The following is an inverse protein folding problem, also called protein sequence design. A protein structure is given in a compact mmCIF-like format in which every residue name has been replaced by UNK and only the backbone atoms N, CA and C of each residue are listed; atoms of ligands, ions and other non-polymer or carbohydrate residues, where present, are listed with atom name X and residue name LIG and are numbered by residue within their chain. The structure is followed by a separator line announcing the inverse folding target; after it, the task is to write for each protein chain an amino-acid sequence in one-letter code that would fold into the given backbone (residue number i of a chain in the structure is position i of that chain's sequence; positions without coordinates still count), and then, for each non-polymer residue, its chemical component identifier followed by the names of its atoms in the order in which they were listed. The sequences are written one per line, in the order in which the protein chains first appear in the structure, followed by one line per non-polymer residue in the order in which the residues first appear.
data_IF_633275650799
#
_entry.id   IF_633275650799
#
_cell.length_a   1.000
_cell.length_b   1.000
_cell.length_c   1.000
_cell.angle_alpha   90.00
_cell.angle_beta   90.00
_cell.angle_gamma   90.00
#
_symmetry.space_group_name_H-M   'P 1'
#
loop_
_entity.id
_entity.type
_entity.pdbx_description
1 polymer ?
#
# COMPACT_ATOMS: atom_id res chain seq x y z
N UNK A 1 19.53 -8.60 -11.85
CA UNK A 1 18.25 -7.13 -12.12
C UNK A 1 17.60 -7.56 -10.47
N UNK A 2 17.50 -6.39 -10.22
CA UNK A 2 16.89 -6.70 -8.96
C UNK A 2 15.52 -6.21 -9.40
N UNK A 3 14.22 -7.35 -8.64
CA UNK A 3 12.94 -7.48 -9.34
C UNK A 3 11.92 -5.45 -8.56
N UNK A 4 11.58 -4.93 -10.07
CA UNK A 4 10.85 -3.91 -9.67
C UNK A 4 9.07 -4.05 -9.01
N UNK A 5 8.76 -2.93 -8.44
CA UNK A 5 7.67 -3.18 -8.03
C UNK A 5 6.32 -3.09 -9.34
N UNK A 6 5.51 -4.55 -9.15
CA UNK A 6 4.38 -4.82 -9.97
C UNK A 6 3.23 -3.89 -10.05
N UNK A 7 2.59 -3.24 -11.04
CA UNK A 7 1.04 -3.03 -10.20
C UNK A 7 0.14 -3.38 -11.81
N UNK A 8 -1.16 -3.48 -10.92
CA UNK A 8 -2.32 -4.75 -12.00
C UNK A 8 -3.55 -4.20 -11.43
N UNK A 9 -4.44 -4.00 -12.18
CA UNK A 9 -5.73 -4.32 -11.68
C UNK A 9 -6.48 -5.67 -12.32
N UNK A 10 -6.89 -5.71 -10.76
CA UNK A 10 -7.67 -7.11 -10.50
C UNK A 10 -9.28 -7.06 -10.98
N UNK A 11 -9.91 -6.11 -11.95
CA UNK A 11 -10.79 -6.02 -12.08
C UNK A 11 -11.96 -5.52 -11.06
N UNK A 12 -11.73 -5.61 -9.39
CA UNK A 12 -12.06 -4.56 -8.28
C UNK A 12 -11.03 -3.85 -7.36
N UNK A 13 -9.88 -3.95 -7.27
CA UNK A 13 -8.93 -3.28 -6.84
C UNK A 13 -7.70 -3.19 -7.88
N UNK A 14 -6.81 -2.30 -7.22
CA UNK A 14 -5.74 -2.44 -7.64
C UNK A 14 -4.84 -3.17 -6.35
N UNK A 15 -3.58 -3.82 -7.16
CA UNK A 15 -2.78 -4.97 -6.71
C UNK A 15 -1.83 -4.25 -6.80
N UNK A 16 -0.65 -4.38 -5.72
CA UNK A 16 0.65 -3.95 -6.08
C UNK A 16 1.71 -4.83 -5.30
N UNK A 17 2.44 -5.37 -6.10
CA UNK A 17 3.54 -5.98 -5.58
C UNK A 17 5.07 -5.77 -5.56
N UNK A 18 5.27 -5.77 -3.95
CA UNK A 18 6.79 -5.03 -3.94
C UNK A 18 7.55 -5.90 -4.40
N UNK A 19 8.87 -6.13 -4.26
CA UNK A 19 9.87 -7.13 -4.77
C UNK A 19 10.37 -7.86 -3.35
N UNK A 20 10.97 -8.78 -3.53
CA UNK A 20 11.51 -9.54 -2.17
C UNK A 20 12.93 -8.58 -1.88
N UNK A 21 12.87 -8.25 -0.43
CA UNK A 21 13.50 -7.57 -0.36
C UNK A 21 13.44 -5.57 0.06
N UNK A 22 12.13 -5.72 -0.42
CA UNK A 22 12.03 -4.33 -0.50
C UNK A 22 12.03 -3.17 1.06
N UNK A 23 12.97 -2.57 0.74
CA UNK A 23 12.80 -1.11 2.00
C UNK A 23 12.22 -0.20 1.73
N UNK A 24 11.01 -0.12 3.01
CA UNK A 24 10.15 1.46 3.08
C UNK A 24 11.52 2.57 3.35
N UNK A 25 11.57 3.31 2.15
CA UNK A 25 12.37 4.15 2.50
C UNK A 25 11.38 5.45 1.53
N UNK A 26 11.60 6.98 2.08
CA UNK A 26 10.82 7.71 1.03
C UNK A 26 11.21 7.71 -0.01
N UNK A 27 12.32 7.46 -0.79
CA UNK A 27 12.28 7.44 -2.31
C UNK A 27 11.94 6.27 -2.95
N UNK A 28 12.04 5.03 -2.19
CA UNK A 28 10.65 3.79 -2.69
C UNK A 28 9.44 3.93 -2.92
N UNK A 29 9.07 4.45 -1.16
CA UNK A 29 7.28 4.77 -1.05
C UNK A 29 6.88 5.86 -1.99
N UNK A 30 7.64 6.96 -2.49
CA UNK A 30 7.29 7.86 -2.89
C UNK A 30 7.15 7.61 -5.06
N UNK A 31 8.35 7.15 -5.01
CA UNK A 31 7.67 5.89 -6.44
C UNK A 31 6.83 4.92 -6.24
N UNK A 32 6.08 4.30 -5.26
CA UNK A 32 5.65 3.46 -5.31
C UNK A 32 3.69 4.73 -5.33
N UNK A 33 3.87 5.29 -4.34
CA UNK A 33 2.38 6.00 -4.28
C UNK A 33 1.91 6.99 -5.96
N UNK A 34 3.00 7.15 -6.44
CA UNK A 34 3.20 7.99 -7.88
C UNK A 34 2.31 6.54 -8.87
N UNK A 35 3.11 5.22 -9.01
CA UNK A 35 2.83 4.42 -9.32
C UNK A 35 0.84 3.63 -9.40
N UNK A 36 0.93 3.77 -7.91
CA UNK A 36 -0.66 3.33 -7.24
C UNK A 36 -1.72 4.63 -7.88
N UNK A 37 -1.32 5.82 -7.80
CA UNK A 37 -1.87 6.63 -8.32
C UNK A 37 -2.13 6.54 -9.89
N UNK A 38 -1.35 6.36 -10.57
CA UNK A 38 -1.40 6.03 -12.07
C UNK A 38 -2.34 5.22 -11.81
N UNK A 39 -2.47 3.31 -11.53
CA UNK A 39 -3.09 2.85 -11.91
C UNK A 39 -4.72 2.88 -11.35
N UNK A 40 -4.68 4.13 -10.19
CA UNK A 40 -6.05 4.20 -9.82
C UNK A 40 -6.84 4.78 -10.47
N UNK A 41 -5.94 6.04 -10.94
CA UNK A 41 -6.59 7.01 -11.93
C UNK A 41 -7.07 6.28 -13.57
N UNK A 42 -6.48 5.63 -13.71
CA UNK A 42 -6.62 4.99 -14.93
C UNK A 42 -7.67 4.20 -15.09
N UNK A 43 -8.28 2.93 -13.81
CA UNK A 43 -9.18 2.32 -13.66
C UNK A 43 -10.21 2.52 -13.15
N UNK A 44 -10.04 3.54 -12.16
CA UNK A 44 -11.11 4.88 -11.62
C UNK A 44 -11.15 3.64 -10.17
N UNK A 45 -10.35 3.13 -9.99
CA UNK A 45 -10.33 2.31 -8.70
C UNK A 45 -9.56 2.51 -7.89
N UNK A 46 -10.18 2.37 -5.94
CA UNK A 46 -9.74 3.41 -5.32
C UNK A 46 -9.07 2.08 -4.31
N UNK A 47 -9.56 1.24 -4.45
CA UNK A 47 -8.98 -0.06 -3.34
C UNK A 47 -7.69 -0.25 -4.10
N UNK A 48 -7.10 -0.36 -2.95
CA UNK A 48 -5.30 -0.77 -3.12
C UNK A 48 -5.03 -1.85 -2.09
N UNK A 49 -4.66 -2.66 -2.68
CA UNK A 49 -3.75 -3.96 -2.35
C UNK A 49 -2.26 -3.81 -2.09
N UNK A 50 -1.48 -3.56 -1.04
CA UNK A 50 -0.14 -3.51 -1.37
C UNK A 50 0.24 -4.93 -0.78
N UNK A 51 0.99 -5.82 -1.36
CA UNK A 51 1.63 -7.37 -0.94
C UNK A 51 2.68 -7.21 -1.18
N UNK A 52 3.64 -7.48 -0.24
CA UNK A 52 5.33 -8.48 0.15
C UNK A 52 5.20 -9.50 0.45
N UNK A 53 5.41 -10.52 0.03
CA UNK A 53 5.30 -11.58 0.29
C UNK A 53 6.65 -12.14 1.37
N UNK A 54 7.79 -11.06 1.39
CA UNK A 54 8.62 -11.21 1.86
C UNK A 54 9.24 -10.03 3.34
N UNK A 55 9.50 -10.33 4.15
CA UNK A 55 10.02 -9.85 5.34
C UNK A 55 10.62 -7.97 4.90
N UNK A 56 9.42 -7.21 4.85
CA UNK A 56 9.32 -5.74 4.77
C UNK A 56 10.75 -4.77 5.72
N UNK A 57 11.74 -4.59 5.53
CA UNK A 57 12.92 -3.02 6.25
C UNK A 57 11.91 -1.99 6.01
N UNK A 58 12.15 -1.37 7.29
CA UNK A 58 11.70 -0.13 7.79
C UNK A 58 12.76 0.87 8.27
N UNK A 59 13.18 2.30 7.47
CA UNK A 59 14.20 2.43 7.60
C UNK A 59 13.52 4.03 7.51
N UNK A 60 12.62 4.49 8.51
CA UNK A 60 12.38 5.70 8.47
C UNK A 60 12.27 6.80 9.96
N UNK A 61 12.15 7.53 9.66
CA UNK A 61 11.45 8.59 10.80
C UNK A 61 10.59 9.25 11.22
N UNK A 62 10.16 9.85 11.78
CA UNK A 62 8.96 10.64 11.60
C UNK A 62 8.77 11.43 10.98
N UNK A 63 9.74 12.26 10.65
CA UNK A 63 9.53 13.52 10.12
C UNK A 63 9.50 12.79 8.20
N UNK A 64 10.24 11.73 7.60
CA UNK A 64 9.75 11.11 6.85
C UNK A 64 8.66 10.35 6.54
N UNK A 65 7.82 9.90 8.03
CA UNK A 65 6.73 9.13 7.75
C UNK A 65 5.37 10.16 7.49
N UNK A 66 5.67 11.24 8.11
CA UNK A 66 5.08 12.56 7.46
C UNK A 66 4.73 13.03 6.57
N UNK A 67 6.26 13.35 5.95
CA UNK A 67 6.02 13.79 4.23
C UNK A 67 5.75 12.30 3.04
N UNK A 68 5.72 10.99 3.56
CA UNK A 68 5.43 9.83 2.67
C UNK A 68 3.83 10.07 2.72
N UNK A 69 3.37 10.59 4.17
CA UNK A 69 1.69 10.82 3.82
C UNK A 69 1.23 11.79 3.12
N UNK A 70 1.95 12.75 3.04
CA UNK A 70 2.29 13.96 2.08
C UNK A 70 1.82 13.62 0.77
N UNK A 71 2.70 12.60 0.17
CA UNK A 71 3.21 12.02 -1.62
C UNK A 71 1.77 10.88 -1.24
N UNK A 72 1.37 10.42 -0.31
CA UNK A 72 0.42 9.16 -0.82
C UNK A 72 -0.80 10.09 -0.84
N UNK A 73 -1.19 11.15 -0.01
CA UNK A 73 -2.74 12.27 -0.56
C UNK A 73 -2.25 12.60 -1.98
N UNK A 74 -1.24 13.13 -2.21
CA UNK A 74 -0.81 13.62 -3.81
C UNK A 74 -1.63 12.84 -4.92
N UNK A 75 -0.90 11.80 -4.29
CA UNK A 75 -1.07 10.37 -5.37
C UNK A 75 -2.51 9.94 -4.90
N UNK A 76 -2.89 9.91 -4.32
CA UNK A 76 -4.17 8.45 -3.66
C UNK A 76 -5.13 9.48 -3.17
N UNK A 77 -5.58 10.47 -3.36
CA UNK A 77 -6.54 11.10 -2.82
C UNK A 77 -8.21 10.07 -2.61
N UNK A 78 -8.63 9.80 -1.44
CA UNK A 78 -9.67 9.19 -1.39
C UNK A 78 -9.46 7.87 -1.39
N UNK A 79 -8.25 7.21 -1.80
CA UNK A 79 -8.13 6.10 -1.56
C UNK A 79 -7.80 5.04 -0.08
N UNK A 80 -8.35 3.58 -0.31
CA UNK A 80 -8.33 2.88 0.77
C UNK A 80 -7.07 1.69 0.38
N UNK A 81 -6.13 1.50 1.29
CA UNK A 81 -4.95 1.01 0.79
C UNK A 81 -4.71 -0.11 2.05
N UNK A 82 -4.64 -1.28 1.92
CA UNK A 82 -4.45 -2.58 2.55
C UNK A 82 -2.74 -2.72 2.13
N UNK A 83 -1.60 -2.64 3.39
CA UNK A 83 -0.43 -3.30 3.53
C UNK A 83 -0.38 -3.91 4.14
N UNK A 84 -0.51 -5.32 3.44
CA UNK A 84 -0.25 -6.64 3.74
C UNK A 84 1.04 -7.51 3.89
N UNK A 85 1.44 -7.02 5.15
CA UNK A 85 3.01 -7.45 5.16
C UNK A 85 3.20 -8.44 6.07
N UNK A 86 3.09 -10.00 6.04
CA UNK A 86 3.07 -10.98 6.67
C UNK A 86 3.97 -10.75 8.02
N UNK A 87 5.05 -10.35 7.72
CA UNK A 87 6.16 -10.20 9.05
C UNK A 87 5.87 -8.95 10.14
N UNK A 88 5.39 -7.58 9.39
CA UNK A 88 5.70 -6.14 10.16
C UNK A 88 4.44 -6.16 10.88
N UNK A 89 5.04 -5.71 11.95
CA UNK A 89 4.23 -5.47 13.39
C UNK A 89 4.42 -3.97 13.39
N UNK A 90 3.20 -3.56 13.49
CA UNK A 90 2.94 -1.96 13.22
C UNK A 90 3.16 -1.25 14.58
N UNK A 91 4.34 -0.03 14.57
CA UNK A 91 4.63 0.34 15.80
C UNK A 91 4.01 1.60 15.98
N UNK A 92 4.35 2.53 16.48
CA UNK A 92 4.00 3.84 16.99
C UNK A 92 4.01 5.07 15.88
N UNK A 93 5.38 4.69 14.66
CA UNK A 93 5.14 5.44 13.73
C UNK A 93 4.49 5.12 12.75
N UNK A 94 3.94 3.68 12.54
CA UNK A 94 3.00 3.23 11.77
C UNK A 94 1.81 3.94 11.71
N UNK A 95 1.46 3.95 13.73
CA UNK A 95 0.32 4.55 13.73
C UNK A 95 0.22 6.38 13.55
N UNK A 96 1.13 7.02 13.48
CA UNK A 96 1.31 8.08 13.37
C UNK A 96 1.18 8.27 11.98
N UNK A 97 1.73 7.48 10.56
CA UNK A 97 1.61 7.61 9.31
C UNK A 97 -0.09 7.17 9.30
N UNK A 98 -0.60 6.31 9.49
CA UNK A 98 -2.24 6.07 9.24
C UNK A 98 -3.14 7.01 9.63
N UNK A 99 -2.50 8.44 10.93
CA UNK A 99 -3.43 8.98 11.43
C UNK A 99 -3.22 9.98 10.15
N UNK A 100 -1.60 10.37 10.14
CA UNK A 100 -1.20 11.64 8.71
C UNK A 100 -2.26 11.14 7.75
N UNK A 101 -2.47 10.33 6.86
CA UNK A 101 -3.11 9.78 5.83
C UNK A 101 -4.24 9.88 5.85
N UNK A 102 -5.16 9.67 7.10
CA UNK A 102 -6.63 9.59 7.49
C UNK A 102 -7.01 11.06 7.14
N UNK A 103 -6.74 11.74 7.80
CA UNK A 103 -6.47 13.45 8.24
C UNK A 103 -6.14 14.08 6.45
N UNK A 104 -5.70 13.33 5.39
CA UNK A 104 -5.64 13.85 4.26
C UNK A 104 -6.57 13.39 3.33
N UNK A 105 -7.42 12.41 3.82
CA UNK A 105 -8.38 11.18 3.15
C UNK A 105 -8.02 10.08 2.14
N UNK A 106 -6.64 9.59 2.52
CA UNK A 106 -6.02 8.37 2.44
C UNK A 106 -6.63 7.62 3.60
N UNK A 107 -7.25 6.24 3.63
CA UNK A 107 -7.15 5.46 4.38
C UNK A 107 -6.14 4.09 4.44
N UNK A 108 -5.15 3.79 5.28
CA UNK A 108 -4.32 2.93 5.22
C UNK A 108 -4.38 1.74 6.62
N UNK A 109 -4.19 0.50 5.91
CA UNK A 109 -4.01 -0.43 7.08
C UNK A 109 -3.49 -0.96 7.01
N UNK A 110 -2.82 -1.71 8.15
CA UNK A 110 -1.83 -2.88 7.66
C UNK A 110 -2.18 -4.24 8.57
N UNK A 111 -1.54 -5.39 7.77
CA UNK A 111 -2.31 -6.82 7.50
C UNK A 111 -1.02 -7.59 7.55
N UNK A 112 -1.22 -8.42 7.99
CA UNK A 112 -0.72 -10.15 8.41
C UNK A 112 -1.11 -10.96 7.25
N UNK A 113 -2.64 -10.57 6.70
CA UNK A 113 -3.15 -11.76 6.28
C UNK A 113 -3.58 -10.67 4.94
N UNK A 114 -3.75 -11.58 3.22
CA UNK A 114 -4.02 -10.97 2.17
C UNK A 114 -5.60 -10.97 2.37
N UNK A 115 -6.11 -12.20 2.76
CA UNK A 115 -7.69 -12.55 3.00
C UNK A 115 -8.16 -11.72 4.15
N UNK A 116 -7.66 -10.77 4.97
CA UNK A 116 -8.05 -9.92 6.16
C UNK A 116 -8.15 -8.97 5.67
N UNK A 117 -6.57 -7.87 4.77
CA UNK A 117 -6.82 -7.12 3.78
C UNK A 117 -7.69 -6.68 2.92
N UNK A 118 -7.85 -7.90 1.94
CA UNK A 118 -9.41 -7.68 0.51
C UNK A 118 -10.34 -8.03 1.51
N UNK A 119 -10.41 -8.39 2.93
CA UNK A 119 -12.25 -8.14 3.64
C UNK A 119 -12.22 -6.71 3.86
N UNK A 120 -10.96 -6.51 4.23
CA UNK A 120 -11.11 -4.88 4.93
C UNK A 120 -11.68 -3.70 3.69
N UNK A 121 -11.27 -4.12 2.46
CA UNK A 121 -11.26 -3.47 0.98
C UNK A 121 -12.38 -3.54 0.88
N UNK A 122 -13.54 -4.25 1.37
CA UNK A 122 -14.72 -4.89 0.66
C UNK A 122 -14.30 -5.37 -0.78
N UNK A 123 -13.67 -6.23 -1.10
CA UNK A 123 -13.40 -7.48 -1.88
C UNK A 123 -13.71 -8.87 -2.05
N UNK A 124 -14.29 -9.39 -2.43
CA UNK A 124 -14.76 -10.74 -2.41
C UNK A 124 -13.77 -11.53 -2.41
N UNK A 125 -14.08 -12.78 -2.10
CA UNK A 125 -12.93 -14.08 -2.54
C UNK A 125 -13.12 -14.18 -4.45
N UNK A 126 -14.40 -14.06 -5.26
CA UNK A 126 -14.82 -14.07 -6.22
C UNK A 126 -13.76 -13.03 -7.11
N UNK A 127 -13.31 -11.67 -6.29
CA UNK A 127 -12.68 -10.65 -7.26
C UNK A 127 -11.11 -10.43 -7.18
N UNK A 128 -11.23 -11.13 -6.35
CA UNK A 128 -9.24 -11.42 -6.32
C UNK A 128 -8.72 -12.62 -7.42
N UNK A 129 -8.74 -11.96 -8.74
CA UNK A 129 -7.50 -12.49 -9.88
C UNK A 129 -6.22 -13.31 -9.20
N UNK A 130 -6.04 -12.53 -8.34
CA UNK A 130 -4.63 -12.52 -7.90
C UNK A 130 -3.69 -13.74 -7.60
N UNK A 131 -4.90 -14.88 -7.08
CA UNK A 131 -4.58 -16.01 -6.31
C UNK A 131 -4.74 -16.99 -7.39
N UNK A 132 -3.65 -16.76 -8.12
CA UNK A 132 -2.91 -18.54 -8.92
C UNK A 132 -0.86 -18.24 -8.84
#
# INVERSE_FOLDING_TARGET
MNASTRVSFQGSHVLVVHPDGYEITPDALGVSWMRMGEACRQHGCYKVLVDSPATVRKEMRQAEAYQSAIQAMEALHGATVALCFPDYVPDELSGFFKLAAANRGVQVEFFQSRETALRWLGVGPEDDQGAA
#
